data_IF_185723416696
#
_entry.id   IF_185723416696
#
_cell.length_a   1.000
_cell.length_b   1.000
_cell.length_c   1.000
_cell.angle_alpha   90.00
_cell.angle_beta   90.00
_cell.angle_gamma   90.00
#
_symmetry.space_group_name_H-M   'P 1'
#
loop_
_entity.id
_entity.type
_entity.pdbx_description
1 polymer ?
#
# COMPACT_ATOMS: atom_id res chain seq x y z
N UNK A 1 -13.16 16.40 -8.18
CA UNK A 1 -12.48 15.80 -8.77
C UNK A 1 -12.00 15.00 -10.16
N UNK A 2 -13.01 13.86 -9.79
CA UNK A 2 -12.73 12.99 -11.25
C UNK A 2 -12.62 13.68 -12.65
N UNK A 3 -13.30 14.91 -13.11
CA UNK A 3 -13.16 15.33 -14.46
C UNK A 3 -12.14 16.08 -15.05
N UNK A 4 -10.92 16.24 -13.54
CA UNK A 4 -9.54 17.66 -13.78
C UNK A 4 -8.61 16.42 -13.71
N UNK A 5 -8.78 15.77 -13.13
CA UNK A 5 -7.40 14.22 -12.35
C UNK A 5 -7.36 13.09 -13.35
N UNK A 6 -6.49 12.21 -13.85
CA UNK A 6 -6.58 11.65 -14.49
C UNK A 6 -6.54 10.30 -13.55
N UNK A 7 -6.17 9.75 -12.59
CA UNK A 7 -6.73 9.34 -11.30
C UNK A 7 -6.93 9.83 -10.24
N UNK A 8 -7.72 9.02 -9.19
CA UNK A 8 -8.23 9.41 -8.05
C UNK A 8 -7.49 8.53 -7.03
N UNK A 9 -7.08 8.85 -5.51
CA UNK A 9 -6.35 8.28 -4.50
C UNK A 9 -7.37 8.82 -3.56
N UNK A 10 -8.21 7.80 -2.31
CA UNK A 10 -8.40 8.34 -1.49
C UNK A 10 -7.65 7.80 -0.15
N UNK A 11 -6.97 8.87 1.00
CA UNK A 11 -6.15 8.04 1.68
C UNK A 11 -6.66 7.03 2.74
N UNK A 12 -6.12 6.19 3.40
CA UNK A 12 -6.78 5.14 4.29
C UNK A 12 -6.25 4.78 5.42
N UNK A 13 -7.20 4.56 6.65
CA UNK A 13 -6.24 4.66 8.13
C UNK A 13 -5.82 3.31 8.20
N UNK A 14 -6.40 2.24 7.17
CA UNK A 14 -6.30 0.81 7.70
C UNK A 14 -6.18 -0.11 6.01
N UNK A 15 -5.46 -1.16 6.21
CA UNK A 15 -5.64 -1.72 5.03
C UNK A 15 -6.72 -2.71 4.69
N UNK A 16 -8.15 -2.21 4.30
CA UNK A 16 -9.11 -2.61 4.15
C UNK A 16 -9.68 -2.48 2.25
N UNK A 17 -10.11 -3.96 2.33
CA UNK A 17 -10.52 -3.91 0.99
C UNK A 17 -12.09 -3.83 0.74
N UNK A 18 -13.10 -4.13 1.55
CA UNK A 18 -14.04 -3.40 1.72
C UNK A 18 -14.36 -1.92 1.52
N UNK A 19 -13.43 -1.29 2.62
CA UNK A 19 -14.02 0.19 2.24
C UNK A 19 -13.05 0.57 1.04
N UNK A 20 -11.83 0.19 0.35
CA UNK A 20 -11.65 0.18 -1.06
C UNK A 20 -12.96 0.10 -2.14
N UNK A 21 -13.27 -1.19 -2.04
CA UNK A 21 -14.40 -1.39 -2.51
C UNK A 21 -15.36 -0.57 -2.65
N UNK A 22 -15.63 -0.07 -1.63
CA UNK A 22 -16.85 1.09 -1.33
C UNK A 22 -17.06 2.04 -1.81
N UNK A 23 -15.49 2.47 -2.09
CA UNK A 23 -14.57 3.98 -2.72
C UNK A 23 -15.18 3.43 -4.03
N UNK A 24 -14.03 2.78 -4.60
CA UNK A 24 -14.29 2.52 -6.07
C UNK A 24 -15.57 2.50 -7.02
N UNK A 25 -16.90 1.51 -6.48
CA UNK A 25 -18.12 1.60 -6.92
C UNK A 25 -18.79 2.74 -6.46
N UNK A 26 -18.08 4.04 -5.94
CA UNK A 26 -18.43 5.19 -5.26
C UNK A 26 -18.39 5.94 -6.64
N UNK A 27 -16.93 6.08 -6.87
CA UNK A 27 -16.33 6.29 -7.98
C UNK A 27 -17.29 5.97 -9.57
N UNK A 28 -16.69 4.75 -9.26
CA UNK A 28 -17.53 4.20 -10.77
C UNK A 28 -18.60 4.09 -11.57
N UNK A 29 -19.81 4.53 -10.43
CA UNK A 29 -21.20 4.48 -10.21
C UNK A 29 -21.29 6.13 -11.17
N UNK A 30 -20.38 7.49 -11.46
CA UNK A 30 -20.68 8.54 -11.62
C UNK A 30 -19.62 8.32 -12.79
N UNK A 31 -18.32 7.83 -12.97
CA UNK A 31 -17.08 8.11 -13.93
C UNK A 31 -16.87 6.50 -13.78
N UNK A 32 -17.58 5.73 -14.63
CA UNK A 32 -17.19 4.39 -14.95
C UNK A 32 -15.50 3.98 -15.86
N UNK A 33 -14.94 3.16 -15.22
CA UNK A 33 -13.45 2.53 -15.45
C UNK A 33 -12.60 3.76 -15.07
N UNK A 34 -12.75 4.81 -14.34
CA UNK A 34 -11.92 5.84 -13.92
C UNK A 34 -10.72 5.20 -13.14
N UNK A 35 -9.27 5.38 -13.64
CA UNK A 35 -8.17 5.08 -13.37
C UNK A 35 -8.08 5.21 -11.19
N UNK A 36 -8.06 4.49 -10.54
CA UNK A 36 -7.67 4.94 -9.40
C UNK A 36 -6.09 4.17 -8.74
N UNK A 37 -5.95 5.07 -8.02
CA UNK A 37 -4.57 4.95 -7.39
C UNK A 37 -5.10 4.51 -5.55
N UNK A 38 -4.02 3.54 -5.08
CA UNK A 38 -3.93 2.87 -3.77
C UNK A 38 -2.53 2.94 -3.00
N UNK A 39 -2.53 3.18 -1.95
CA UNK A 39 -1.40 3.90 -0.92
C UNK A 39 -1.33 2.46 -0.05
N UNK A 40 -0.62 1.33 -0.43
CA UNK A 40 0.05 0.18 0.74
C UNK A 40 0.79 0.65 1.73
N UNK A 41 0.03 1.59 2.74
CA UNK A 41 0.87 2.55 3.41
C UNK A 41 1.63 1.40 4.47
N UNK A 42 3.17 1.93 4.44
CA UNK A 42 3.92 1.17 5.53
C UNK A 42 3.46 1.18 7.31
N UNK A 43 2.76 2.65 7.06
CA UNK A 43 2.66 2.76 8.51
C UNK A 43 1.71 1.62 9.13
N UNK A 44 0.79 1.01 8.27
CA UNK A 44 -0.12 -0.16 8.76
C UNK A 44 0.95 -1.14 9.35
N UNK A 45 -0.03 -1.99 10.21
CA UNK A 45 0.65 -2.94 10.93
C UNK A 45 0.07 -4.38 10.33
N UNK A 46 0.21 -4.84 8.93
CA UNK A 46 -0.46 -5.78 8.30
C UNK A 46 -0.77 -6.61 8.67
N UNK A 47 0.20 -7.44 9.10
CA UNK A 47 0.02 -8.66 9.82
C UNK A 47 -0.72 -8.78 11.07
N UNK A 48 -1.29 -7.84 12.53
CA UNK A 48 -1.77 -7.17 13.00
C UNK A 48 -3.56 -7.20 12.94
N UNK A 49 -3.76 -6.75 11.40
CA UNK A 49 -5.31 -6.67 10.90
C UNK A 49 -5.50 -7.44 9.67
N UNK A 50 -4.74 -8.37 8.78
CA UNK A 50 -5.26 -9.07 7.97
C UNK A 50 -4.26 -10.62 8.18
N UNK A 51 -4.97 -11.68 7.82
CA UNK A 51 -4.08 -12.83 7.31
C UNK A 51 -3.07 -13.11 6.75
N UNK A 52 -2.40 -13.94 5.62
CA UNK A 52 -1.04 -13.54 5.20
C UNK A 52 -1.64 -14.23 3.99
N UNK A 53 -2.80 -14.57 3.96
CA UNK A 53 -3.25 -15.40 2.62
C UNK A 53 -4.09 -14.07 1.74
N UNK A 54 -4.67 -13.29 2.70
CA UNK A 54 -5.11 -11.95 2.77
C UNK A 54 -4.46 -10.55 2.01
N UNK A 55 -3.11 -10.55 2.98
CA UNK A 55 -2.19 -9.84 2.27
C UNK A 55 -1.72 -10.14 1.06
N UNK A 56 -1.32 -11.17 0.35
CA UNK A 56 -0.74 -12.21 -0.29
C UNK A 56 -1.27 -11.72 -1.76
N UNK A 57 -2.64 -11.47 -1.87
CA UNK A 57 -3.38 -11.03 -2.65
C UNK A 57 -4.04 -9.89 -2.81
N UNK A 58 -3.93 -8.73 -1.73
CA UNK A 58 -4.37 -7.60 -1.56
C UNK A 58 -4.18 -6.77 -2.65
N UNK A 59 -3.00 -6.79 -3.26
CA UNK A 59 -3.06 -5.77 -4.42
C UNK A 59 -3.48 -6.44 -5.88
N UNK A 60 -3.52 -7.87 -5.71
CA UNK A 60 -4.18 -8.19 -6.75
C UNK A 60 -5.97 -7.79 -6.87
N UNK A 61 -6.53 -8.24 -5.77
CA UNK A 61 -7.82 -7.70 -4.98
C UNK A 61 -8.00 -6.30 -5.81
N UNK A 62 -6.91 -5.23 -5.59
CA UNK A 62 -7.22 -3.75 -5.58
C UNK A 62 -7.49 -3.61 -6.99
N UNK A 63 -5.76 -4.50 -8.09
CA UNK A 63 -6.35 -4.12 -9.33
C UNK A 63 -7.93 -4.97 -10.12
N UNK A 64 -8.51 -5.54 -9.71
CA UNK A 64 -10.27 -5.33 -10.21
C UNK A 64 -10.46 -4.87 -9.59
N UNK A 65 -10.25 -3.95 -8.65
CA UNK A 65 -11.48 -2.86 -8.34
C UNK A 65 -11.46 -1.33 -9.31
N UNK A 66 -9.98 -1.69 -9.86
CA UNK A 66 -9.81 -0.13 -10.76
C UNK A 66 -8.32 0.27 -9.77
N UNK A 67 -7.82 -0.01 -9.04
CA UNK A 67 -7.11 0.70 -8.48
C UNK A 67 -5.55 0.35 -9.57
N UNK A 68 -5.49 0.79 -10.30
CA UNK A 68 -3.82 0.59 -11.46
C UNK A 68 -2.74 1.19 -11.52
N UNK A 69 -2.61 2.39 -9.95
CA UNK A 69 -1.43 2.43 -9.69
C UNK A 69 -1.70 2.26 -8.22
N UNK A 70 -0.28 1.41 -7.83
CA UNK A 70 -0.23 1.13 -6.03
C UNK A 70 1.41 1.62 -5.86
N UNK A 71 1.58 1.49 -4.42
CA UNK A 71 2.67 2.00 -4.28
C UNK A 71 2.94 2.07 -2.50
N UNK A 72 4.24 1.73 -2.48
CA UNK A 72 4.20 1.72 -0.65
C UNK A 72 5.19 2.98 -0.63
N UNK A 73 4.58 4.23 0.50
CA UNK A 73 5.17 5.05 0.02
C UNK A 73 6.28 5.56 0.75
N UNK A 74 6.76 4.50 1.90
CA UNK A 74 8.55 4.48 2.88
C UNK A 74 9.12 3.27 2.57
N UNK A 75 9.16 2.60 1.10
CA UNK A 75 9.28 1.21 1.26
C UNK A 75 11.09 1.55 1.05
N UNK A 76 11.60 2.94 0.74
CA UNK A 76 13.12 2.82 0.91
C UNK A 76 13.28 3.23 2.05
N UNK A 77 12.31 4.04 2.94
CA UNK A 77 13.06 4.57 4.17
C UNK A 77 13.40 3.37 5.00
N UNK A 78 12.13 2.39 5.21
CA UNK A 78 12.48 1.32 5.66
C UNK A 78 13.37 0.26 5.41
N UNK A 79 13.83 0.19 4.26
CA UNK A 79 14.99 -0.79 3.44
C UNK A 79 16.20 -0.21 4.11
N UNK A 80 16.34 1.53 3.98
CA UNK A 80 17.87 1.48 4.12
C UNK A 80 17.86 1.73 6.02
N UNK A 81 17.07 2.43 6.62
CA UNK A 81 17.24 2.44 7.70
C UNK A 81 17.87 1.11 8.86
N UNK A 82 16.87 0.32 8.19
CA UNK A 82 16.91 -1.31 8.89
C UNK A 82 18.21 -1.80 8.28
N UNK A 83 18.31 -2.07 7.14
CA UNK A 83 19.62 -2.42 6.30
C UNK A 83 20.53 -1.68 7.32
N UNK A 84 21.08 -0.41 7.46
CA UNK A 84 21.63 0.06 8.45
C UNK A 84 21.99 -0.32 10.07
N UNK A 85 20.76 -0.30 10.18
CA UNK A 85 20.97 -0.31 11.87
C UNK A 85 21.15 -1.72 11.93
N UNK A 86 21.38 -2.87 10.92
CA UNK A 86 21.32 -4.07 10.97
C UNK A 86 22.77 -4.26 10.93
N UNK A 87 23.41 -3.86 9.86
CA UNK A 87 24.80 -3.74 9.61
C UNK A 87 26.03 -3.31 10.97
N UNK A 88 25.10 -2.21 11.47
CA UNK A 88 26.05 -1.21 12.30
C UNK A 88 25.88 -1.80 13.52
N UNK A 89 24.54 -2.55 14.03
CA UNK A 89 24.70 -3.85 15.56
C UNK A 89 25.23 -4.35 15.03
N UNK A 90 25.54 -5.03 13.96
CA UNK A 90 26.04 -6.60 13.76
C UNK A 90 27.40 -5.97 13.61
N UNK A 91 28.06 -4.98 13.11
CA UNK A 91 29.70 -4.62 12.85
C UNK A 91 30.32 -3.93 14.81
N UNK A 92 29.00 -3.51 15.46
CA UNK A 92 30.10 -3.60 16.77
C UNK A 92 30.06 -4.68 17.47
N UNK A 93 29.06 -5.37 17.15
CA UNK A 93 29.61 -7.09 18.15
C UNK A 93 30.38 -7.63 17.74
N UNK A 94 30.54 -7.93 16.27
CA UNK A 94 31.15 -9.07 15.65
C UNK A 94 32.25 -8.50 14.44
N UNK A 95 32.36 -7.10 14.55
CA UNK A 95 33.41 -6.68 13.43
C UNK A 95 33.02 -6.78 12.07
N UNK A 96 34.14 -7.59 11.32
CA UNK A 96 34.15 -8.30 9.87
C UNK A 96 33.52 -9.53 9.49
N UNK A 97 32.77 -9.66 10.66
CA UNK A 97 32.10 -11.48 10.54
C UNK A 97 30.86 -11.09 10.79
#
# INVERSE_FOLDING_TARGET
YAPYADLIWCETSKPDLAQAKKFAEGVHRHHPGKLLAYNCSPSFNWKKNLDDATIAKFQRELGAMGYKFQFITLAGFHQLNFGMFELARGYKARQMA
#
